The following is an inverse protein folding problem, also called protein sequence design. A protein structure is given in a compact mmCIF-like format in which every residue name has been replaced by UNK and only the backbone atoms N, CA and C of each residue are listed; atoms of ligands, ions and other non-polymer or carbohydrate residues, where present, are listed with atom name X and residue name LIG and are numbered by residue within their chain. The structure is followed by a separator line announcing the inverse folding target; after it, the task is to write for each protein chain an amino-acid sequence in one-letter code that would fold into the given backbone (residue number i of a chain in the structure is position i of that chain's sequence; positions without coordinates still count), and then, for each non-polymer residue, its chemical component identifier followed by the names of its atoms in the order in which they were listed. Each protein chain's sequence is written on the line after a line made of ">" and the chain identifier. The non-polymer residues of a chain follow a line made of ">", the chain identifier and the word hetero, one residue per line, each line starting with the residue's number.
data_IF_873573498644
#
_entry.id   IF_873573498644
#
_cell.length_a   1.000
_cell.length_b   1.000
_cell.length_c   1.000
_cell.angle_alpha   90.00
_cell.angle_beta   90.00
_cell.angle_gamma   90.00
#
_symmetry.space_group_name_H-M   'P 1'
#
loop_
_entity.id
_entity.type
_entity.pdbx_description
1 polymer ?
#
# COMPACT_ATOMS: atom_id res chain seq x y z
N UNK A 1 6.04 24.09 -17.98
CA UNK A 1 5.90 24.18 -16.27
C UNK A 1 7.34 24.64 -15.65
N UNK A 2 7.35 26.37 -15.00
CA UNK A 2 7.96 26.59 -14.37
C UNK A 2 9.24 25.65 -12.97
N UNK A 3 9.90 26.02 -12.52
CA UNK A 3 10.43 25.04 -11.26
C UNK A 3 9.42 25.30 -9.83
N UNK A 4 8.75 26.40 -10.09
CA UNK A 4 7.25 26.75 -9.19
C UNK A 4 6.16 25.53 -8.94
N UNK A 5 5.88 25.61 -10.66
CA UNK A 5 4.85 24.88 -10.73
C UNK A 5 4.75 23.33 -10.71
N UNK A 6 6.31 23.25 -10.94
CA UNK A 6 6.41 21.50 -10.58
C UNK A 6 6.29 21.64 -9.11
N UNK A 7 6.50 22.74 -8.35
CA UNK A 7 6.99 22.03 -6.95
C UNK A 7 5.34 22.03 -6.05
N UNK A 8 4.63 22.69 -6.59
CA UNK A 8 2.83 23.44 -6.54
C UNK A 8 2.46 21.74 -6.70
N UNK A 9 2.57 20.98 -7.91
CA UNK A 9 1.88 20.22 -8.36
C UNK A 9 2.39 18.92 -7.25
N UNK A 10 3.95 18.84 -7.02
CA UNK A 10 4.40 17.58 -6.27
C UNK A 10 4.07 17.83 -4.83
N UNK A 11 4.06 19.08 -4.24
CA UNK A 11 2.91 19.04 -2.95
C UNK A 11 2.41 18.72 -2.57
N UNK A 12 0.94 18.94 -4.03
CA UNK A 12 -0.23 17.95 -3.73
C UNK A 12 -0.28 16.53 -4.49
N UNK A 13 0.67 16.33 -4.51
CA UNK A 13 0.73 14.83 -4.51
C UNK A 13 1.44 14.54 -3.93
N UNK A 14 2.50 15.04 -2.93
CA UNK A 14 2.88 14.24 -1.72
C UNK A 14 2.55 13.96 -0.37
N UNK A 15 2.52 13.06 0.11
CA UNK A 15 2.14 12.17 1.12
C UNK A 15 3.21 12.97 2.75
N UNK A 16 2.47 13.98 3.64
CA UNK A 16 3.48 14.00 5.09
C UNK A 16 3.82 12.85 5.08
N UNK A 17 4.95 12.31 5.78
CA UNK A 17 5.20 11.09 6.58
C UNK A 17 6.24 11.29 7.33
N UNK A 18 6.69 10.82 8.29
CA UNK A 18 7.79 10.71 9.27
C UNK A 18 8.87 9.48 9.30
N UNK A 19 10.10 9.80 9.59
CA UNK A 19 10.98 8.80 9.28
C UNK A 19 11.43 8.85 11.21
N UNK A 20 11.09 7.68 11.47
CA UNK A 20 12.08 7.21 13.26
C UNK A 20 13.34 7.57 12.99
N UNK A 21 13.68 8.23 14.33
CA UNK A 21 15.26 8.59 14.47
C UNK A 21 15.67 8.01 15.47
N UNK A 22 14.71 7.44 16.63
CA UNK A 22 15.37 6.06 17.53
C UNK A 22 15.29 4.78 17.26
N UNK A 23 15.81 3.87 17.93
CA UNK A 23 16.23 2.74 17.83
C UNK A 23 14.96 1.89 17.56
N UNK A 24 13.94 2.38 18.77
CA UNK A 24 12.67 1.64 18.90
C UNK A 24 11.25 2.90 19.47
N UNK A 25 10.16 3.47 18.90
CA UNK A 25 9.70 3.88 19.07
C UNK A 25 8.35 3.81 19.17
N UNK A 26 7.77 3.60 20.49
CA UNK A 26 6.33 3.16 20.77
C UNK A 26 5.21 4.01 19.96
N UNK A 27 4.17 3.36 19.81
CA UNK A 27 3.19 3.18 18.84
C UNK A 27 1.70 2.59 19.98
N UNK A 28 1.00 3.71 19.94
CA UNK A 28 0.15 3.71 21.39
C UNK A 28 -1.54 3.94 20.81
N UNK A 29 -2.28 3.55 22.00
CA UNK A 29 -3.63 3.42 21.30
C UNK A 29 -4.43 4.83 21.38
N UNK A 30 -3.55 6.14 21.69
CA UNK A 30 -3.73 7.44 22.17
C UNK A 30 -3.00 8.12 21.91
N UNK A 31 -3.11 9.66 22.08
CA UNK A 31 -2.12 10.46 22.11
C UNK A 31 -1.77 10.92 24.00
N UNK A 32 -0.93 9.96 24.12
CA UNK A 32 -0.30 10.34 25.38
C UNK A 32 0.24 9.05 26.08
N UNK A 33 1.23 9.36 27.04
CA UNK A 33 2.09 8.62 27.76
C UNK A 33 1.23 7.59 28.80
N UNK A 34 -0.02 7.71 28.65
CA UNK A 34 -0.98 6.99 29.77
C UNK A 34 -1.71 5.75 28.81
N UNK A 35 -1.62 5.97 27.85
CA UNK A 35 -2.33 4.83 26.28
C UNK A 35 -1.39 3.92 26.55
N UNK A 36 -2.07 2.78 26.22
CA UNK A 36 -1.56 1.60 25.71
C UNK A 36 -0.19 1.28 24.82
N UNK A 37 0.76 1.54 24.91
CA UNK A 37 1.78 1.03 23.60
C UNK A 37 1.12 -0.92 23.11
N UNK A 38 0.60 -0.84 21.83
CA UNK A 38 0.53 -1.59 21.47
C UNK A 38 1.97 -2.56 20.71
N UNK A 39 2.63 -1.67 19.77
CA UNK A 39 3.97 -2.03 18.88
C UNK A 39 4.77 -0.96 19.15
N UNK A 40 6.28 -1.27 18.41
CA UNK A 40 7.53 -0.66 18.47
C UNK A 40 7.48 -0.39 16.95
N UNK A 41 8.19 0.81 16.36
CA UNK A 41 8.46 1.24 15.14
C UNK A 41 10.11 1.34 15.47
N UNK A 42 11.05 1.28 14.25
CA UNK A 42 12.14 0.73 14.43
C UNK A 42 12.98 2.07 13.41
N UNK A 43 14.32 2.35 13.52
CA UNK A 43 14.75 3.16 12.90
C UNK A 43 14.58 3.49 11.41
N UNK A 44 14.90 4.52 11.27
CA UNK A 44 14.72 4.62 9.89
C UNK A 44 13.06 3.73 8.96
N UNK A 45 11.95 3.77 9.84
CA UNK A 45 10.55 2.97 9.43
C UNK A 45 10.12 4.49 8.71
N UNK A 46 9.30 4.19 7.77
CA UNK A 46 8.45 5.42 7.47
C UNK A 46 7.31 5.12 7.59
N UNK A 47 6.23 6.09 8.06
CA UNK A 47 4.90 5.81 8.64
C UNK A 47 3.83 7.40 7.87
N UNK A 48 2.95 7.26 7.19
CA UNK A 48 1.91 8.39 6.67
C UNK A 48 1.28 8.94 7.79
N UNK A 49 1.40 10.43 8.15
CA UNK A 49 0.59 10.83 9.23
C UNK A 49 -0.98 11.68 8.84
N UNK A 50 -1.42 11.10 9.50
CA UNK A 50 -2.95 11.29 8.97
C UNK A 50 -3.73 12.61 9.86
N UNK A 51 -3.19 12.30 10.88
CA UNK A 51 -3.70 14.08 11.83
C UNK A 51 -1.98 14.27 12.72
N UNK A 52 -2.22 15.50 13.65
CA UNK A 52 -1.42 15.89 14.39
C UNK A 52 -2.64 16.32 15.72
N UNK A 53 -2.62 15.51 16.86
CA UNK A 53 -2.61 15.81 17.79
C UNK A 53 -1.99 16.19 18.93
N UNK A 54 -1.60 17.68 19.25
CA UNK A 54 -0.47 18.22 20.21
C UNK A 54 1.25 17.43 19.67
N UNK A 55 1.45 16.91 20.98
CA UNK A 55 2.75 16.57 20.36
C UNK A 55 2.56 15.12 19.35
N UNK A 56 1.39 14.44 19.72
CA UNK A 56 1.20 13.27 18.70
C UNK A 56 1.19 13.24 17.32
N UNK A 57 1.56 12.40 16.63
CA UNK A 57 1.21 12.31 15.71
C UNK A 57 0.46 10.92 15.33
N UNK A 58 -0.96 11.17 14.84
CA UNK A 58 -1.92 9.44 14.37
C UNK A 58 -1.03 9.33 13.05
N UNK A 59 -0.85 8.27 12.87
CA UNK A 59 -0.15 7.12 11.97
C UNK A 59 -1.01 5.89 11.45
N UNK A 60 -1.21 5.73 10.39
CA UNK A 60 -2.03 4.78 9.94
C UNK A 60 -0.95 3.30 10.21
N UNK A 61 -1.86 2.62 10.75
CA UNK A 61 -1.22 1.17 11.61
C UNK A 61 -1.72 -0.19 11.02
N UNK A 62 -1.06 -1.04 10.61
CA UNK A 62 -2.26 -2.13 10.08
C UNK A 62 -3.34 -1.58 9.40
N UNK A 63 -4.31 -2.46 10.02
CA UNK A 63 -5.92 -2.32 9.86
C UNK A 63 -6.40 -0.96 10.93
N UNK A 64 -5.56 -0.33 11.56
CA UNK A 64 -5.99 0.76 12.27
C UNK A 64 -5.21 2.01 12.89
N UNK A 65 -5.17 2.73 13.66
CA UNK A 65 -4.72 3.76 13.85
C UNK A 65 -3.69 3.95 15.05
N UNK A 66 -2.60 4.05 15.29
CA UNK A 66 -1.74 4.66 16.23
C UNK A 66 -1.32 5.55 16.26
N UNK A 67 -0.67 5.82 17.68
CA UNK A 67 0.23 7.52 17.84
C UNK A 67 1.26 7.52 18.16
N UNK A 68 2.24 8.29 17.70
CA UNK A 68 3.68 8.13 17.78
C UNK A 68 3.87 9.63 18.31
N UNK A 69 4.90 9.86 19.42
CA UNK A 69 5.20 11.26 19.60
C UNK A 69 6.28 11.89 18.84
N UNK A 70 6.14 13.13 18.51
CA UNK A 70 6.91 13.74 17.35
C UNK A 70 8.47 13.82 17.68
N UNK A 71 8.68 14.28 18.56
CA UNK A 71 10.02 14.42 19.16
C UNK A 71 10.82 13.02 18.37
N UNK A 72 10.52 12.04 18.63
CA UNK A 72 11.22 11.21 17.99
C UNK A 72 11.26 10.64 16.80
N UNK A 73 10.77 11.66 15.80
CA UNK A 73 10.71 11.56 14.23
C UNK A 73 11.12 12.44 13.50
N UNK A 74 11.56 12.59 12.35
CA UNK A 74 11.85 13.73 11.18
C UNK A 74 10.54 13.47 10.55
N UNK A 75 9.41 14.81 10.29
CA UNK A 75 8.76 15.13 9.31
C UNK A 75 9.14 15.38 8.06
N UNK A 76 8.73 14.36 6.63
CA UNK A 76 9.34 15.04 5.48
C UNK A 76 7.71 14.94 4.57
N UNK A 77 7.98 15.28 3.21
CA UNK A 77 6.90 15.31 2.19
C UNK A 77 7.80 14.36 1.24
N UNK A 78 7.01 13.04 1.28
CA UNK A 78 7.84 12.44 0.16
C UNK A 78 6.45 12.17 -1.20
N UNK A 79 7.53 12.22 -2.16
CA UNK A 79 6.40 11.84 -4.01
C UNK A 79 6.65 10.28 -3.20
N UNK A 80 5.50 9.86 -3.98
CA UNK A 80 5.59 8.68 -4.60
C UNK A 80 6.28 8.08 -5.76
N UNK A 81 6.82 6.94 -5.46
CA UNK A 81 8.01 6.56 -5.87
C UNK A 81 7.22 6.42 -7.64
N UNK A 82 7.78 6.43 -8.90
CA UNK A 82 7.38 6.56 -10.03
C UNK A 82 7.67 5.14 -10.19
N UNK A 83 6.87 4.25 -11.05
CA UNK A 83 7.31 2.68 -11.39
C UNK A 83 8.59 2.93 -12.45
N UNK A 84 9.30 2.50 -12.54
CA UNK A 84 10.40 2.19 -13.85
C UNK A 84 9.52 1.63 -14.83
N UNK A 85 9.24 2.69 -15.89
CA UNK A 85 8.81 1.78 -16.57
C UNK A 85 9.25 0.57 -17.92
N UNK A 86 10.79 0.43 -17.26
CA UNK A 86 11.14 -1.27 -17.86
C UNK A 86 10.86 -1.96 -16.83
N UNK A 87 9.74 -2.16 -15.98
CA UNK A 87 9.65 -3.39 -15.43
C UNK A 87 7.99 -3.77 -15.69
N UNK A 88 7.38 -2.87 -15.94
CA UNK A 88 5.54 -3.37 -16.78
C UNK A 88 6.35 -3.57 -18.54
N UNK A 89 7.24 -3.35 -18.97
CA UNK A 89 7.28 -3.42 -20.08
C UNK A 89 7.87 -4.66 -20.91
N UNK A 90 8.09 -5.73 -19.89
CA UNK A 90 8.86 -6.80 -20.40
C UNK A 90 7.96 -7.97 -20.01
N UNK A 91 6.78 -7.89 -19.87
CA UNK A 91 5.70 -8.42 -18.85
C UNK A 91 4.70 -8.82 -20.63
N UNK A 92 3.39 -9.45 -20.42
CA UNK A 92 2.32 -10.25 -21.51
C UNK A 92 1.53 -8.47 -21.45
N UNK A 93 0.63 -8.26 -22.97
CA UNK A 93 0.03 -7.42 -22.64
C UNK A 93 -0.70 -6.92 -22.11
N UNK A 94 -1.51 -8.68 -21.54
CA UNK A 94 -2.48 -8.81 -20.72
C UNK A 94 -1.97 -8.20 -19.40
N UNK A 95 -0.84 -8.25 -18.90
CA UNK A 95 -0.57 -7.81 -17.76
C UNK A 95 0.24 -6.42 -17.73
N UNK A 96 0.28 -5.49 -18.61
CA UNK A 96 0.68 -4.58 -19.01
C UNK A 96 -0.87 -3.61 -18.70
N UNK A 97 -1.85 -4.39 -19.60
CA UNK A 97 -2.88 -3.55 -19.18
C UNK A 97 -3.69 -3.23 -18.15
N UNK A 98 -3.65 -4.51 -17.13
CA UNK A 98 -3.97 -4.44 -15.60
C UNK A 98 -3.26 -3.38 -14.88
N UNK A 99 -2.31 -3.67 -15.13
CA UNK A 99 -1.20 -2.63 -14.19
C UNK A 99 -1.02 -1.08 -14.64
N UNK A 100 -1.14 -1.03 -15.87
CA UNK A 100 -1.52 0.29 -16.58
C UNK A 100 -2.47 1.16 -16.28
N UNK A 101 -3.61 0.08 -16.13
CA UNK A 101 -4.98 0.91 -15.91
C UNK A 101 -5.18 0.79 -14.46
N UNK A 102 -4.29 -0.02 -13.08
CA UNK A 102 -4.22 0.47 -11.50
C UNK A 102 -3.21 1.54 -11.62
N UNK A 103 -2.06 2.21 -12.40
CA UNK A 103 -1.08 2.94 -12.11
C UNK A 103 -2.06 4.47 -12.27
N UNK A 104 -3.50 4.65 -13.25
CA UNK A 104 -3.76 5.92 -13.22
C UNK A 104 -4.77 6.38 -12.27
N UNK A 105 -4.76 5.05 -10.94
CA UNK A 105 -5.64 5.52 -9.99
C UNK A 105 -4.92 5.80 -8.63
N UNK A 106 -3.30 6.06 -9.00
CA UNK A 106 -2.55 6.42 -7.23
C UNK A 106 -2.86 7.37 -6.88
N UNK A 107 -2.95 7.71 -5.66
CA UNK A 107 -3.55 8.91 -5.22
C UNK A 107 -4.77 8.97 -4.79
N UNK A 108 -5.93 7.39 -5.45
CA UNK A 108 -7.05 7.39 -4.72
C UNK A 108 -7.23 6.95 -3.29
N UNK A 109 -8.17 7.49 -2.62
CA UNK A 109 -8.18 7.09 -1.28
C UNK A 109 -8.45 5.86 -1.29
N UNK A 110 -8.14 5.10 0.18
CA UNK A 110 -8.38 4.09 0.54
C UNK A 110 -9.60 4.18 1.22
N UNK A 111 -10.71 3.72 1.10
CA UNK A 111 -11.74 3.56 1.79
C UNK A 111 -12.32 2.00 1.74
N UNK A 112 -12.45 1.68 3.52
CA UNK A 112 -12.69 0.63 3.55
C UNK A 112 -14.24 0.08 2.94
N UNK A 113 -14.26 -1.14 2.34
CA UNK A 113 -15.61 -1.65 1.55
C UNK A 113 -15.71 -0.57 0.21
N UNK A 114 -14.78 0.12 -0.14
CA UNK A 114 -15.21 1.40 -1.09
C UNK A 114 -14.93 0.51 -2.06
N UNK A 115 -15.35 0.79 -3.40
CA UNK A 115 -15.68 0.48 -4.95
C UNK A 115 -15.30 1.25 -5.60
N UNK A 116 -15.20 2.92 -5.54
CA UNK A 116 -14.87 3.76 -6.46
C UNK A 116 -13.76 3.68 -6.84
N UNK A 117 -13.22 3.88 -8.02
CA UNK A 117 -12.15 4.16 -8.57
C UNK A 117 -11.32 5.53 -8.16
N UNK A 118 -12.50 6.79 -8.23
CA UNK A 118 -11.99 8.34 -7.86
C UNK A 118 -13.15 8.66 -5.94
N UNK A 119 -13.55 7.65 -5.71
CA UNK A 119 -14.09 8.14 -4.65
C UNK A 119 -13.87 8.00 -3.51
N UNK A 120 -13.08 6.54 -3.66
CA UNK A 120 -12.75 5.65 -2.29
C UNK A 120 -12.52 4.19 -2.83
N UNK A 121 -11.30 3.27 -2.14
CA UNK A 121 -11.66 2.19 -2.84
C UNK A 121 -11.11 0.81 -2.01
N UNK A 122 -10.90 0.40 -1.85
CA UNK A 122 -10.25 -0.67 -0.65
C UNK A 122 -9.94 -1.78 -1.89
N UNK A 123 -8.71 -2.69 -0.93
CA UNK A 123 -8.22 -3.42 -1.66
C UNK A 123 -8.20 -4.36 -2.60
N UNK A 124 -9.40 -5.22 -2.28
CA UNK A 124 -9.62 -6.14 -2.85
C UNK A 124 -10.70 -5.66 -4.11
N UNK A 125 -11.20 -4.79 -3.97
CA UNK A 125 -12.00 -3.75 -4.98
C UNK A 125 -11.24 -3.09 -6.31
N UNK A 126 -10.32 -2.85 -5.87
CA UNK A 126 -8.70 -2.12 -6.60
C UNK A 126 -8.40 -2.88 -7.49
N UNK A 127 -7.98 -4.37 -6.75
CA UNK A 127 -7.77 -5.25 -7.74
C UNK A 127 -8.62 -6.21 -8.47
N UNK A 128 -9.55 -6.07 -8.20
CA UNK A 128 -10.77 -6.60 -8.76
C UNK A 128 -11.31 -5.81 -10.17
N UNK A 129 -10.86 -4.40 -10.06
CA UNK A 129 -11.35 -3.59 -11.23
C UNK A 129 -10.10 -3.18 -11.55
N UNK A 130 -8.82 -3.61 -11.66
CA UNK A 130 -7.74 -3.78 -12.78
C UNK A 130 -7.97 -4.59 -13.09
N UNK A 131 -7.72 -6.32 -12.96
CA UNK A 131 -8.15 -7.14 -13.50
C UNK A 131 -9.80 -7.21 -14.47
N UNK A 132 -10.62 -6.45 -14.34
CA UNK A 132 -11.69 -6.16 -15.14
C UNK A 132 -11.52 -5.62 -16.52
N UNK A 133 -10.47 -4.73 -16.21
CA UNK A 133 -9.95 -4.02 -17.07
C UNK A 133 -9.48 -5.10 -18.37
N UNK A 134 -8.44 -6.03 -17.79
CA UNK A 134 -8.30 -7.10 -19.21
C UNK A 134 -9.13 -8.33 -19.58
N UNK A 135 -11.01 -8.18 -18.88
CA UNK A 135 -12.03 -9.15 -19.04
C UNK A 135 -11.57 -10.26 -17.67
N UNK A 136 -11.07 -10.09 -16.62
CA UNK A 136 -11.10 -11.49 -15.57
C UNK A 136 -11.66 -10.59 -15.07
N UNK A 137 -12.82 -11.73 -14.12
CA UNK A 137 -13.67 -11.78 -12.90
C UNK A 137 -13.05 -12.49 -11.81
N UNK A 138 -12.75 -11.26 -10.74
CA UNK A 138 -12.43 -11.93 -9.44
C UNK A 138 -13.44 -11.40 -8.61
N UNK A 139 -13.73 -12.27 -7.46
CA UNK A 139 -14.28 -12.44 -6.14
C UNK A 139 -14.33 -10.74 -5.37
N UNK A 140 -15.22 -10.59 -4.45
CA UNK A 140 -15.56 -9.09 -4.17
C UNK A 140 -13.71 -9.11 -2.76
N UNK A 141 -13.76 -10.20 -2.23
CA UNK A 141 -13.06 -10.18 -0.96
C UNK A 141 -11.85 -11.07 -1.08
N UNK A 142 -10.84 -10.47 -0.23
CA UNK A 142 -9.37 -10.67 -0.66
C UNK A 142 -9.06 -12.34 -0.39
N UNK A 143 -10.42 -12.93 0.70
CA UNK A 143 -10.07 -14.07 0.88
C UNK A 143 -10.35 -15.03 -0.24
N UNK A 144 -11.57 -14.36 -1.00
CA UNK A 144 -12.10 -15.36 -2.12
C UNK A 144 -11.34 -14.96 -3.30
N UNK A 145 -10.24 -13.68 -3.55
CA UNK A 145 -9.43 -13.97 -4.41
C UNK A 145 -8.14 -14.67 -4.30
N UNK A 146 -7.67 -14.97 -3.20
CA UNK A 146 -7.10 -15.65 -2.71
C UNK A 146 -6.69 -17.20 -3.07
N UNK A 147 -8.36 -17.73 -3.22
CA UNK A 147 -8.60 -19.13 -3.95
C UNK A 147 -8.77 -18.86 -5.14
N UNK A 148 -8.00 -18.33 -6.28
CA UNK A 148 -8.29 -18.27 -7.69
C UNK A 148 -7.23 -18.53 -8.02
N UNK A 149 -6.80 -18.71 -9.84
CA UNK A 149 -5.74 -18.69 -10.37
C UNK A 149 -4.66 -20.27 -9.22
N UNK A 150 -3.45 -20.50 -9.72
CA UNK A 150 -2.75 -21.31 -9.48
C UNK A 150 -1.38 -20.28 -8.50
N UNK A 151 -1.78 -21.18 -7.42
CA UNK A 151 -0.41 -20.63 -6.44
C UNK A 151 1.17 -20.98 -7.04
N UNK A 152 1.92 -19.86 -6.70
CA UNK A 152 2.96 -19.99 -7.21
C UNK A 152 4.23 -19.58 -6.06
N UNK A 153 5.35 -19.78 -6.00
CA UNK A 153 6.46 -18.97 -4.87
C UNK A 153 6.61 -17.51 -5.61
N UNK A 154 6.83 -16.95 -3.98
CA UNK A 154 7.31 -15.01 -4.69
C UNK A 154 8.10 -15.29 -5.45
N UNK A 155 9.73 -16.17 -5.82
CA UNK A 155 10.32 -15.64 -6.80
C UNK A 155 10.23 -16.18 -7.95
N UNK A 156 8.92 -16.66 -8.46
CA UNK A 156 8.40 -17.19 -9.75
C UNK A 156 7.10 -16.02 -9.90
N UNK A 157 6.99 -15.04 -9.04
CA UNK A 157 6.02 -13.93 -9.52
C UNK A 157 6.62 -12.84 -10.24
N UNK A 158 5.80 -12.83 -11.05
CA UNK A 158 5.52 -11.76 -12.70
C UNK A 158 4.89 -10.35 -11.86
N UNK A 159 5.51 -9.22 -13.14
CA UNK A 159 4.01 -8.78 -12.80
C UNK A 159 2.77 -8.62 -12.99
N UNK A 160 1.97 -8.44 -12.31
CA UNK A 160 0.59 -8.12 -11.99
C UNK A 160 0.31 -9.91 -11.54
N UNK A 161 0.81 -10.55 -10.82
CA UNK A 161 0.43 -11.44 -9.61
C UNK A 161 0.05 -10.82 -8.71
N UNK A 162 -0.66 -11.55 -7.87
CA UNK A 162 -1.42 -11.40 -6.82
C UNK A 162 -0.37 -11.92 -5.23
N UNK A 163 -0.11 -11.07 -4.36
CA UNK A 163 0.46 -11.16 -3.48
C UNK A 163 -0.77 -10.89 -2.44
N UNK A 164 -0.88 -12.12 -1.06
CA UNK A 164 -1.59 -11.57 -0.40
C UNK A 164 -1.44 -11.59 1.18
N UNK A 165 -1.55 -11.08 1.77
CA UNK A 165 -1.17 -11.03 3.71
C UNK A 165 -2.11 -11.26 4.30
N UNK A 166 -1.57 -11.57 5.29
CA UNK A 166 -2.69 -12.40 6.77
C UNK A 166 -2.48 -11.10 7.83
N UNK A 167 -3.41 -10.78 9.39
CA UNK A 167 -3.62 -10.92 10.37
C UNK A 167 -2.41 -11.46 11.15
N UNK A 168 -2.62 -11.10 12.21
CA UNK A 168 -1.95 -11.92 13.70
C UNK A 168 -2.66 -12.83 13.54
N UNK A 169 -3.71 -13.29 13.36
CA UNK A 169 -4.54 -14.99 12.87
C UNK A 169 -4.20 -15.56 12.24
N UNK A 170 -3.66 -15.49 11.30
CA UNK A 170 -2.98 -15.43 9.96
C UNK A 170 -4.60 -15.50 8.70
N UNK A 171 -5.70 -14.75 9.42
CA UNK A 171 -6.72 -14.63 8.40
C UNK A 171 -5.99 -13.75 6.89
N UNK A 172 -6.26 -13.99 5.93
CA UNK A 172 -6.03 -13.08 4.76
C UNK A 172 -6.73 -11.52 5.02
N UNK A 173 -6.30 -10.72 5.10
CA UNK A 173 -7.02 -9.30 4.98
C UNK A 173 -6.85 -8.44 3.75
N UNK A 174 -6.12 -8.52 2.92
CA UNK A 174 -4.79 -7.85 2.14
C UNK A 174 -4.62 -8.31 0.77
N UNK A 175 -4.27 -7.57 0.10
CA UNK A 175 -4.22 -8.22 -1.68
C UNK A 175 -3.78 -7.15 -2.25
N UNK A 176 -2.63 -7.24 -2.66
CA UNK A 176 -1.85 -6.51 -3.79
C UNK A 176 -1.66 -6.56 -5.09
N UNK A 177 -1.00 -5.87 -6.26
CA UNK A 177 -0.44 -6.64 -7.61
C UNK A 177 1.13 -6.56 -7.23
N UNK A 178 1.34 -7.71 -7.44
CA UNK A 178 3.04 -7.46 -7.88
C UNK A 178 3.82 -6.63 -8.98
N UNK A 179 4.63 -5.99 -9.14
CA UNK A 179 5.39 -4.75 -10.25
C UNK A 179 6.81 -5.36 -10.90
N UNK A 180 7.25 -6.25 -9.68
CA UNK A 180 8.53 -6.68 -10.50
C UNK A 180 9.41 -5.92 -9.43
N UNK A 181 10.80 -6.20 -9.14
CA UNK A 181 11.59 -5.43 -8.71
C UNK A 181 11.64 -5.23 -6.67
N UNK A 182 10.71 -6.22 -6.62
CA UNK A 182 10.47 -6.25 -5.04
C UNK A 182 9.26 -5.70 -4.59
N UNK A 183 8.47 -4.43 -5.55
CA UNK A 183 7.36 -3.65 -5.69
C UNK A 183 5.93 -4.00 -5.80
N UNK A 184 5.02 -3.23 -5.42
CA UNK A 184 3.60 -3.65 -5.53
C UNK A 184 2.33 -2.30 -5.50
N UNK A 185 1.40 -2.89 -6.28
CA UNK A 185 0.96 -1.84 -6.20
C UNK A 185 -0.28 -1.99 -5.63
N UNK A 186 -1.32 -1.48 -4.64
CA UNK A 186 -2.23 -1.85 -4.17
C UNK A 186 -3.06 -0.27 -3.84
N UNK A 187 -4.16 -0.68 -2.97
CA UNK A 187 -5.09 0.62 -2.08
C UNK A 187 -4.29 0.08 -0.69
N UNK A 188 -3.86 0.93 -0.12
CA UNK A 188 -3.06 0.32 1.48
C UNK A 188 -3.69 1.57 1.98
N UNK A 189 -4.81 0.79 3.51
CA UNK A 189 -4.83 1.30 4.36
C UNK A 189 -4.23 2.13 5.51
N UNK A 190 -2.76 1.92 4.97
CA UNK A 190 -1.58 2.70 5.99
C UNK A 190 -1.38 2.89 5.87
N UNK A 191 -1.55 3.99 4.09
CA UNK A 191 -1.02 4.59 3.80
C UNK A 191 -2.28 5.37 2.75
N UNK A 192 -3.43 4.97 3.36
CA UNK A 192 -4.55 5.75 3.18
C UNK A 192 -5.23 6.10 1.82
N UNK A 193 -4.17 5.70 0.78
CA UNK A 193 -4.25 5.62 -0.59
C UNK A 193 -3.95 4.14 -1.41
N UNK A 194 -4.44 4.56 -2.77
CA UNK A 194 -3.85 3.59 -4.19
C UNK A 194 -2.56 4.23 -3.99
N UNK A 195 -1.25 3.24 -3.97
CA UNK A 195 -0.01 3.82 -3.88
C UNK A 195 1.14 2.48 -4.65
N UNK A 196 2.76 2.72 -4.45
CA UNK A 196 3.48 1.69 -4.97
C UNK A 196 4.07 1.78 -3.08
N UNK A 197 4.54 0.20 -3.05
CA UNK A 197 5.40 0.01 -1.90
C UNK A 197 5.95 -1.30 -1.94
N UNK A 198 7.09 -1.52 -1.29
CA UNK A 198 7.67 -2.77 -1.01
C UNK A 198 7.18 -3.74 -1.14
N UNK A 199 6.92 -4.77 -1.59
CA UNK A 199 6.14 -6.23 -0.86
C UNK A 199 6.46 -6.68 0.10
N UNK A 200 7.51 -5.89 1.05
CA UNK A 200 7.78 -6.43 2.46
C UNK A 200 7.07 -5.62 3.05
N UNK A 201 6.53 -4.43 2.82
CA UNK A 201 6.49 -3.34 3.82
C UNK A 201 5.78 -3.47 5.13
N UNK A 202 4.85 -4.54 5.53
CA UNK A 202 4.28 -4.75 6.43
C UNK A 202 4.79 -5.88 7.17
N UNK A 203 4.94 -7.41 6.41
CA UNK A 203 4.93 -8.60 6.66
C UNK A 203 5.61 -9.18 5.32
N UNK A 204 5.99 -10.64 5.64
CA UNK A 204 6.15 -11.43 3.89
C UNK A 204 4.41 -11.97 3.50
N UNK A 205 4.60 -11.96 2.43
CA UNK A 205 3.47 -12.72 1.48
C UNK A 205 2.92 -14.09 1.94
N UNK A 206 2.07 -14.28 2.86
CA UNK A 206 1.40 -15.28 2.73
C UNK A 206 0.85 -16.64 1.46
N UNK A 207 0.61 -15.92 0.72
CA UNK A 207 0.64 -16.27 -1.03
C UNK A 207 0.48 -15.57 -1.94
N UNK A 208 1.02 -16.53 -3.07
CA UNK A 208 1.44 -15.73 -3.97
C UNK A 208 0.70 -16.34 -5.14
N UNK A 209 -0.13 -15.99 -6.08
CA UNK A 209 -1.05 -16.49 -7.36
C UNK A 209 -1.11 -15.60 -8.59
N UNK A 210 -0.76 -16.64 -9.23
CA UNK A 210 -1.03 -15.99 -11.06
C UNK A 210 -2.43 -16.65 -11.55
N UNK A 211 -3.09 -15.72 -11.89
CA UNK A 211 -4.61 -15.68 -12.11
C UNK A 211 -4.70 -15.70 -13.68
N UNK A 212 -3.35 -14.83 -14.35
CA UNK A 212 -3.39 -14.88 -15.73
C UNK A 212 -3.80 -16.31 -16.62
N UNK A 213 -2.30 -17.22 -15.83
CA UNK A 213 -1.90 -18.31 -16.47
C UNK A 213 -1.10 -18.55 -17.29
N UNK A 214 0.02 -17.11 -17.41
CA UNK A 214 1.30 -17.01 -18.73
C UNK A 214 2.49 -17.15 -18.15
#
# INVERSE_FOLDING_TARGET
>A
MTGEEAKEVALEHCMQMVEVTTEKLNVRSGPGLEYEVWTTLNANEKQVVEEKDGDWLKIAFNSTYGYINEDYVKTGFYLVEAIPWSSISDCSPTRQQILTFGEQYIGTPYVYGGTSLTGGIDCSSFVQQCYASAGFSLPRTSREQATRGTQITLNEAKPGDLLFYADATGTIDHVVMYLGDGKILHAALSLGQVTISKYNYSTEPVRVVNIIGD
#
